data_IF_727930070229
#
_entry.id   IF_727930070229
#
_cell.length_a   1.000
_cell.length_b   1.000
_cell.length_c   1.000
_cell.angle_alpha   90.00
_cell.angle_beta   90.00
_cell.angle_gamma   90.00
#
_symmetry.space_group_name_H-M   'P 1'
#
loop_
_entity.id
_entity.type
_entity.pdbx_description
1 polymer ?
#
# COMPACT_ATOMS: atom_id res chain seq x y z
N UNK A 1 8.80 -24.82 8.02
CA UNK A 1 9.31 -24.05 7.60
C UNK A 1 8.98 -22.79 8.70
N UNK A 2 10.10 -22.21 9.17
CA UNK A 2 10.64 -21.61 10.18
C UNK A 2 10.51 -20.16 9.73
N UNK A 3 9.01 -19.77 10.36
CA UNK A 3 8.27 -18.68 10.48
C UNK A 3 9.40 -17.15 10.61
N UNK A 4 10.53 -17.53 11.60
CA UNK A 4 11.72 -16.09 12.10
C UNK A 4 12.30 -16.08 10.80
N UNK A 5 12.50 -17.31 9.77
CA UNK A 5 13.63 -16.64 8.39
C UNK A 5 12.98 -15.82 7.63
N UNK A 6 11.72 -14.93 7.34
CA UNK A 6 11.01 -13.99 7.11
C UNK A 6 10.71 -12.86 8.06
N UNK A 7 11.68 -12.90 8.67
CA UNK A 7 11.70 -11.62 9.98
C UNK A 7 13.15 -11.28 9.97
N UNK A 8 14.01 -12.21 10.43
CA UNK A 8 15.55 -11.77 10.41
C UNK A 8 16.38 -11.37 9.16
N UNK A 9 16.23 -11.18 8.60
CA UNK A 9 16.55 -10.27 7.28
C UNK A 9 16.34 -8.94 7.66
N UNK A 10 15.18 -8.09 8.34
CA UNK A 10 15.08 -7.54 9.25
C UNK A 10 15.54 -6.89 9.98
N UNK A 11 15.81 -7.76 11.02
CA UNK A 11 16.42 -7.52 12.72
C UNK A 11 17.99 -6.80 12.24
N UNK A 12 18.38 -5.32 12.93
CA UNK A 12 19.51 -5.12 12.68
C UNK A 12 19.70 -3.88 13.89
N UNK A 13 20.99 -4.01 14.27
CA UNK A 13 21.80 -3.22 15.21
C UNK A 13 20.85 -2.07 15.57
N UNK A 14 20.85 -1.05 14.34
CA UNK A 14 20.58 0.12 13.78
C UNK A 14 18.91 0.32 14.16
N UNK A 15 18.38 -0.47 14.24
CA UNK A 15 16.97 -0.27 14.42
C UNK A 15 16.53 -0.91 16.15
N UNK A 16 16.04 -0.27 17.13
CA UNK A 16 15.54 0.16 18.76
C UNK A 16 14.34 -0.22 18.45
N UNK A 17 13.80 -0.17 17.53
CA UNK A 17 11.84 -0.04 17.95
C UNK A 17 11.16 -1.05 16.45
N UNK A 18 10.44 -1.57 17.28
CA UNK A 18 10.03 -2.53 15.95
C UNK A 18 8.24 -3.11 16.65
N UNK A 19 7.64 -2.12 15.92
CA UNK A 19 6.22 -1.92 16.02
C UNK A 19 5.56 -3.40 14.98
N UNK A 20 4.50 -3.79 15.73
CA UNK A 20 3.68 -4.74 14.87
C UNK A 20 2.02 -4.58 14.75
N UNK A 21 1.65 -3.96 13.73
CA UNK A 21 -0.16 -3.50 13.96
C UNK A 21 -0.51 -5.41 14.16
N UNK A 22 -1.51 -5.00 15.31
CA UNK A 22 -2.33 -6.30 16.08
C UNK A 22 -3.64 -5.71 16.10
N UNK A 23 -4.10 -7.14 14.91
CA UNK A 23 -5.83 -6.65 14.98
C UNK A 23 -6.70 -7.21 15.44
N UNK A 24 -5.82 -8.66 16.26
CA UNK A 24 -6.06 -9.94 17.47
C UNK A 24 -6.42 -11.14 16.17
N UNK A 25 -6.19 -10.85 15.06
CA UNK A 25 -6.69 -12.05 13.83
C UNK A 25 -5.15 -12.90 13.87
N UNK A 26 -5.53 -14.05 13.52
CA UNK A 26 -4.21 -14.61 13.63
C UNK A 26 -2.97 -14.32 12.58
N UNK A 27 -2.91 -13.49 11.78
CA UNK A 27 -1.87 -13.19 10.75
C UNK A 27 -0.92 -12.37 11.91
N UNK A 28 -1.83 -11.43 12.53
CA UNK A 28 -0.90 -10.22 12.98
C UNK A 28 -0.62 -11.14 14.86
N UNK A 29 -1.02 -11.94 15.10
CA UNK A 29 -1.00 -12.74 16.45
C UNK A 29 0.49 -13.62 16.13
N UNK A 30 0.16 -14.39 14.97
CA UNK A 30 1.42 -15.16 14.66
C UNK A 30 2.97 -14.55 14.47
N UNK A 31 2.57 -13.52 13.37
CA UNK A 31 3.26 -12.23 13.43
C UNK A 31 3.99 -11.78 14.54
N UNK A 32 3.36 -11.71 15.43
CA UNK A 32 3.92 -10.93 17.06
C UNK A 32 4.62 -11.86 17.84
N UNK A 33 3.94 -12.89 17.81
CA UNK A 33 4.56 -14.23 18.67
C UNK A 33 5.94 -14.44 18.20
N UNK A 34 6.06 -14.59 16.73
CA UNK A 34 7.28 -14.72 16.27
C UNK A 34 8.60 -13.73 16.20
N UNK A 35 7.75 -12.68 16.58
CA UNK A 35 8.78 -11.83 17.00
C UNK A 35 9.17 -11.35 18.60
N UNK A 36 8.13 -12.09 19.43
CA UNK A 36 8.69 -11.60 20.59
C UNK A 36 9.47 -13.23 20.84
N UNK A 37 9.88 -14.14 20.23
CA UNK A 37 10.61 -15.49 20.50
C UNK A 37 11.89 -14.45 20.19
N UNK A 38 12.06 -13.78 18.60
CA UNK A 38 13.25 -13.05 18.54
C UNK A 38 13.89 -12.21 19.59
N UNK A 39 13.12 -11.50 20.24
CA UNK A 39 13.59 -10.65 20.64
C UNK A 39 14.26 -11.34 22.25
N UNK A 40 13.99 -12.53 22.57
CA UNK A 40 14.79 -13.18 23.65
C UNK A 40 15.89 -13.41 23.58
N UNK A 41 16.83 -13.37 22.10
CA UNK A 41 18.00 -13.51 21.57
C UNK A 41 18.67 -12.33 21.18
N UNK A 42 17.71 -11.30 21.19
CA UNK A 42 18.26 -9.83 20.36
C UNK A 42 17.57 -8.38 21.34
N UNK A 43 18.54 -7.33 21.11
CA UNK A 43 18.34 -6.39 21.89
C UNK A 43 17.41 -5.48 20.89
N UNK A 44 15.92 -5.29 21.40
CA UNK A 44 15.13 -4.93 20.71
C UNK A 44 13.89 -4.72 21.33
N UNK A 45 13.46 -3.36 21.43
CA UNK A 45 11.99 -3.13 21.32
C UNK A 45 10.80 -3.32 21.09
N UNK A 46 10.16 -4.16 20.95
CA UNK A 46 8.73 -4.66 20.65
C UNK A 46 7.83 -3.81 21.07
N UNK A 47 6.64 -3.88 20.20
CA UNK A 47 5.46 -2.80 20.43
C UNK A 47 4.38 -3.19 19.37
N UNK A 48 3.21 -3.59 20.12
CA UNK A 48 2.27 -4.14 19.66
C UNK A 48 1.23 -2.88 19.46
N UNK A 49 0.64 -2.12 18.49
CA UNK A 49 -0.23 -1.30 18.24
C UNK A 49 -1.46 -1.49 17.42
N UNK A 50 -2.39 -1.83 18.73
CA UNK A 50 -3.90 -1.94 18.12
C UNK A 50 -4.82 -0.79 17.96
N UNK A 51 -5.33 -0.49 16.15
CA UNK A 51 -5.68 -0.08 15.94
C UNK A 51 -7.42 -0.03 16.38
N UNK A 52 -8.67 0.80 17.23
CA UNK A 52 -10.16 0.36 17.06
C UNK A 52 -10.59 1.23 16.17
N UNK A 53 -10.87 0.23 15.52
CA UNK A 53 -12.18 1.18 14.34
C UNK A 53 -13.65 1.52 14.81
N UNK A 54 -13.85 0.72 16.24
CA UNK A 54 -15.26 1.77 16.96
C UNK A 54 -16.52 1.26 15.89
N UNK A 55 -16.08 0.08 14.76
CA UNK A 55 -17.16 -0.31 13.83
C UNK A 55 -18.37 -1.43 14.41
N UNK A 56 -17.65 -2.37 15.09
CA UNK A 56 -18.41 -2.87 15.83
C UNK A 56 -18.47 -3.11 17.27
N UNK A 57 -19.62 -3.60 17.56
CA UNK A 57 -19.78 -4.17 18.49
C UNK A 57 -19.05 -4.80 19.85
N UNK A 58 -18.32 -5.48 18.99
CA UNK A 58 -17.52 -6.23 20.03
C UNK A 58 -15.92 -5.22 19.85
N UNK A 59 -15.67 -4.51 19.25
CA UNK A 59 -14.53 -3.67 18.92
C UNK A 59 -13.39 -3.54 20.30
N UNK A 60 -14.12 -3.29 21.43
CA UNK A 60 -13.98 -3.26 23.31
C UNK A 60 -13.23 -4.53 23.56
N UNK A 61 -14.35 -5.73 23.28
CA UNK A 61 -13.33 -6.96 23.16
C UNK A 61 -12.35 -7.75 22.96
N UNK A 62 -12.17 -7.48 21.58
CA UNK A 62 -10.65 -7.31 20.69
C UNK A 62 -9.76 -6.83 21.27
N UNK A 63 -10.50 -4.85 21.68
CA UNK A 63 -9.32 -4.31 22.33
C UNK A 63 -8.47 -4.99 23.32
N UNK A 64 -9.89 -5.86 24.16
CA UNK A 64 -8.75 -6.34 25.53
C UNK A 64 -7.97 -7.80 25.73
N UNK A 65 -8.64 -8.58 24.66
CA UNK A 65 -8.12 -9.31 24.16
C UNK A 65 -6.34 -9.35 23.37
N UNK A 66 -6.24 -8.30 22.59
CA UNK A 66 -4.77 -8.05 22.26
C UNK A 66 -4.15 -7.45 23.84
N UNK A 67 -4.99 -6.48 24.68
CA UNK A 67 -4.10 -5.98 25.51
C UNK A 67 -3.65 -7.05 26.53
N UNK A 68 -4.62 -8.16 26.82
CA UNK A 68 -3.94 -9.31 27.53
C UNK A 68 -3.23 -10.22 26.50
N UNK A 69 -3.40 -10.38 25.18
CA UNK A 69 -2.32 -11.34 25.20
C UNK A 69 -0.68 -10.29 25.08
N UNK A 70 -0.99 -9.11 24.86
CA UNK A 70 0.56 -8.17 24.90
C UNK A 70 0.60 -8.69 26.36
N UNK A 71 -0.32 -8.31 27.28
CA UNK A 71 0.24 -8.14 28.91
C UNK A 71 0.93 -9.71 29.52
N UNK A 72 0.56 -10.69 29.03
CA UNK A 72 0.57 -12.19 29.21
C UNK A 72 2.44 -12.38 28.72
N UNK A 73 2.49 -11.63 27.51
CA UNK A 73 3.96 -12.11 27.16
C UNK A 73 4.80 -10.60 26.91
N UNK A 74 4.75 -9.72 28.13
CA UNK A 74 5.23 -8.76 28.42
C UNK A 74 5.60 -7.63 27.06
N UNK A 75 5.14 -7.41 25.95
CA UNK A 75 4.95 -6.91 25.46
C UNK A 75 4.52 -5.32 25.43
N UNK A 76 5.19 -4.22 25.36
CA UNK A 76 4.38 -3.08 24.99
C UNK A 76 3.20 -2.48 24.44
N UNK A 77 2.31 -2.59 24.71
CA UNK A 77 0.98 -1.85 24.23
C UNK A 77 0.65 -1.02 23.97
N UNK A 78 0.06 -0.56 22.71
CA UNK A 78 -0.60 0.79 22.65
C UNK A 78 -1.89 0.99 21.92
N UNK A 79 -3.00 1.36 22.11
CA UNK A 79 -3.75 1.21 21.67
C UNK A 79 -4.69 2.78 21.28
N UNK A 80 -5.31 2.37 20.05
CA UNK A 80 -5.65 3.72 19.62
C UNK A 80 -7.18 3.80 18.67
N UNK A 81 -8.10 4.72 19.45
CA UNK A 81 -9.51 4.16 18.76
C UNK A 81 -10.13 5.53 18.14
N UNK A 82 -9.85 4.88 16.44
CA UNK A 82 -10.83 6.09 15.77
C UNK A 82 -12.03 6.64 15.67
N UNK A 83 -11.85 8.15 15.80
CA UNK A 83 -13.16 8.86 15.65
C UNK A 83 -14.73 8.71 14.86
N UNK A 84 -15.40 7.82 15.14
CA UNK A 84 -16.34 7.61 14.10
C UNK A 84 -17.27 9.20 14.08
N UNK A 85 -17.37 9.70 12.68
CA UNK A 85 -18.07 10.42 12.10
C UNK A 85 -19.21 9.73 11.91
N UNK A 86 -20.54 10.25 12.40
CA UNK A 86 -22.09 9.62 12.34
C UNK A 86 -22.21 9.46 10.56
N UNK A 87 -21.81 9.54 9.87
CA UNK A 87 -22.35 9.64 8.47
C UNK A 87 -21.35 8.65 7.60
N UNK A 88 -21.98 7.98 7.06
CA UNK A 88 -21.46 6.70 6.42
C UNK A 88 -21.80 6.94 5.48
N UNK A 89 -20.31 7.34 4.64
CA UNK A 89 -20.19 7.80 3.68
C UNK A 89 -19.63 6.61 2.59
N UNK A 90 -20.00 6.67 1.20
CA UNK A 90 -19.45 5.40 0.43
C UNK A 90 -17.81 5.62 0.05
N UNK A 91 -17.34 6.56 1.00
CA UNK A 91 -15.23 6.46 1.24
C UNK A 91 -15.19 5.93 2.88
N UNK A 92 -16.19 5.37 3.35
CA UNK A 92 -15.95 5.19 5.19
C UNK A 92 -14.53 4.23 5.34
N UNK A 93 -14.38 3.04 4.26
CA UNK A 93 -12.75 2.10 4.74
C UNK A 93 -11.76 3.12 4.20
N UNK A 94 -11.62 3.92 3.44
CA UNK A 94 -10.51 5.01 2.65
C UNK A 94 -10.42 5.66 3.64
N UNK A 95 -11.23 6.49 4.30
CA UNK A 95 -10.92 7.55 5.49
C UNK A 95 -10.52 6.34 6.86
N UNK A 96 -10.87 5.65 7.04
CA UNK A 96 -10.45 4.45 8.48
C UNK A 96 -9.15 4.18 7.83
N UNK A 97 -8.78 3.94 6.77
CA UNK A 97 -7.57 3.44 6.06
C UNK A 97 -6.31 4.58 6.63
N UNK A 98 -6.89 6.03 5.76
CA UNK A 98 -5.91 6.75 6.13
C UNK A 98 -5.69 7.68 7.15
N UNK A 99 -6.62 7.73 8.43
CA UNK A 99 -6.70 7.90 9.84
C UNK A 99 -5.92 6.93 10.44
N UNK A 100 -5.95 5.52 10.43
CA UNK A 100 -4.81 4.32 10.88
C UNK A 100 -3.79 4.54 10.49
N UNK A 101 -3.18 4.85 9.03
CA UNK A 101 -1.69 5.02 8.85
C UNK A 101 -1.36 6.56 9.29
N UNK A 102 -2.15 7.71 9.63
CA UNK A 102 -1.74 8.92 9.71
C UNK A 102 -1.50 8.70 11.45
N UNK A 103 -1.55 7.44 12.27
CA UNK A 103 -1.42 6.95 13.90
C UNK A 103 -0.13 6.73 13.67
N UNK A 104 -0.05 5.63 12.46
CA UNK A 104 0.58 4.87 12.30
C UNK A 104 2.36 5.99 12.54
N UNK A 105 2.08 6.52 11.07
CA UNK A 105 3.35 7.59 10.48
C UNK A 105 3.72 8.80 12.14
N UNK A 106 2.75 8.75 12.77
CA UNK A 106 3.07 10.00 14.10
C UNK A 106 3.57 8.99 14.96
N UNK A 107 3.31 7.35 14.94
CA UNK A 107 4.08 7.12 16.29
C UNK A 107 5.22 6.49 16.04
N UNK A 108 5.82 5.94 14.98
CA UNK A 108 7.03 5.54 14.52
C UNK A 108 7.92 6.49 14.83
N UNK A 109 9.04 6.25 14.95
CA UNK A 109 10.42 6.91 15.82
C UNK A 109 11.40 6.58 14.65
N UNK A 110 12.39 7.24 14.50
CA UNK A 110 13.37 7.26 13.50
C UNK A 110 14.09 6.10 13.75
N UNK A 111 14.09 5.53 12.47
CA UNK A 111 14.82 4.41 11.90
C UNK A 111 13.66 3.02 12.32
N UNK A 112 12.55 3.16 12.95
CA UNK A 112 11.86 1.90 13.20
C UNK A 112 11.11 1.11 12.36
N UNK A 113 10.67 0.22 12.61
CA UNK A 113 10.19 -0.64 11.67
C UNK A 113 8.61 -1.43 12.23
N UNK A 114 7.73 -0.66 11.24
CA UNK A 114 6.10 -1.40 11.16
C UNK A 114 6.07 -2.33 10.61
N UNK A 115 5.50 -3.67 11.17
CA UNK A 115 5.53 -5.12 10.55
C UNK A 115 3.88 -5.02 10.43
N UNK A 116 3.30 -5.72 9.48
CA UNK A 116 1.96 -6.11 9.35
C UNK A 116 1.98 -7.47 8.62
N UNK A 117 0.97 -8.08 8.69
CA UNK A 117 0.70 -9.39 8.85
C UNK A 117 0.10 -9.81 7.46
N UNK A 118 0.38 -8.96 6.23
CA UNK A 118 -0.09 -8.90 5.42
C UNK A 118 0.50 -10.26 4.53
N UNK A 119 -0.60 -11.43 4.10
CA UNK A 119 0.00 -12.30 3.72
C UNK A 119 -0.40 -13.02 1.83
N UNK A 120 -0.08 -13.79 1.08
CA UNK A 120 0.02 -14.32 -0.05
C UNK A 120 -1.70 -13.86 -0.97
N UNK A 121 -2.50 -14.51 0.30
CA UNK A 121 -3.84 -14.40 -0.27
C UNK A 121 -3.94 -13.00 -0.33
N UNK A 122 -3.96 -12.33 -0.04
CA UNK A 122 -3.86 -10.78 0.49
C UNK A 122 -3.54 -9.86 -0.80
N UNK A 123 -2.10 -10.70 -1.40
CA UNK A 123 -1.70 -9.71 -2.58
C UNK A 123 -2.59 -10.09 -3.51
N UNK A 124 -3.02 -11.26 -3.38
CA UNK A 124 -3.46 -12.35 -4.79
C UNK A 124 -4.72 -11.50 -5.23
N UNK A 125 -5.65 -11.30 -4.09
CA UNK A 125 -6.95 -10.70 -4.06
C UNK A 125 -6.74 -9.24 -4.17
N UNK A 126 -5.64 -8.89 -3.90
CA UNK A 126 -5.39 -7.03 -4.20
C UNK A 126 -5.26 -7.05 -5.93
N UNK A 127 -4.42 -7.74 -6.11
CA UNK A 127 -4.69 -8.06 -7.55
C UNK A 127 -5.42 -8.16 -8.05
N UNK A 128 -6.45 -9.01 -7.90
CA UNK A 128 -7.70 -9.23 -9.04
C UNK A 128 -8.58 -8.34 -8.65
N UNK A 129 -8.22 -7.44 -7.29
CA UNK A 129 -9.56 -6.17 -7.16
C UNK A 129 -9.47 -4.81 -8.52
N UNK A 130 -7.61 -4.78 -8.20
CA UNK A 130 -6.86 -4.07 -9.00
C UNK A 130 -6.92 -4.21 -10.25
N UNK A 131 -6.82 -5.76 -11.25
CA UNK A 131 -6.94 -5.89 -12.32
C UNK A 131 -8.38 -5.94 -13.17
N UNK A 132 -9.94 -6.24 -11.97
CA UNK A 132 -11.51 -5.51 -12.43
C UNK A 132 -11.14 -4.26 -12.74
N UNK A 133 -10.71 -3.61 -11.88
CA UNK A 133 -10.76 -1.97 -11.89
C UNK A 133 -9.79 -1.59 -13.08
N UNK A 134 -9.04 -2.26 -13.84
CA UNK A 134 -8.26 -1.47 -14.95
C UNK A 134 -6.65 -1.15 -14.49
N UNK A 135 -6.46 -1.59 -13.48
CA UNK A 135 -5.01 -0.86 -12.86
C UNK A 135 -3.45 -1.38 -14.21
N UNK A 136 -3.25 -0.21 -14.03
CA UNK A 136 -1.83 -0.91 -15.45
C UNK A 136 -0.67 -1.33 -14.47
N UNK A 137 0.77 -1.51 -15.18
CA UNK A 137 1.17 -2.66 -14.41
C UNK A 137 1.94 -2.23 -13.31
N UNK A 138 1.98 -1.22 -12.44
CA UNK A 138 2.39 -0.66 -11.53
C UNK A 138 0.96 -0.67 -10.41
N UNK A 139 0.34 -0.73 -10.86
CA UNK A 139 -0.67 -0.89 -9.63
C UNK A 139 -1.00 -3.12 -9.76
N UNK A 140 -1.14 -3.50 -11.26
CA UNK A 140 -0.96 -4.77 -10.98
C UNK A 140 0.22 -5.44 -10.21
N UNK A 141 1.11 -5.08 -9.83
CA UNK A 141 2.68 -5.43 -9.17
C UNK A 141 2.03 -5.53 -7.44
N UNK A 142 0.84 -5.14 -7.06
CA UNK A 142 0.32 -5.35 -5.88
C UNK A 142 0.64 -4.70 -4.67
N UNK A 143 0.60 -5.41 -3.77
CA UNK A 143 1.37 -5.07 -2.25
C UNK A 143 3.14 -4.82 -2.11
N UNK A 144 3.89 -3.62 -1.64
CA UNK A 144 4.82 -3.19 -1.81
C UNK A 144 5.57 -4.28 -0.48
N UNK A 145 6.35 -5.13 -0.43
CA UNK A 145 6.53 -5.58 0.87
C UNK A 145 7.43 -4.44 1.80
N UNK A 146 8.13 -3.97 0.83
CA UNK A 146 8.39 -2.79 2.23
C UNK A 146 8.04 -1.06 1.33
N UNK A 147 7.71 -0.17 2.54
CA UNK A 147 7.81 1.37 1.97
C UNK A 147 8.09 1.97 2.98
N UNK A 148 8.30 3.38 2.90
CA UNK A 148 8.36 3.92 3.64
C UNK A 148 7.33 4.64 4.67
N UNK A 149 7.44 5.07 5.94
CA UNK A 149 6.36 5.08 6.58
C UNK A 149 6.42 6.37 7.81
N UNK A 150 6.39 7.39 7.26
CA UNK A 150 6.45 8.20 8.50
C UNK A 150 7.86 8.77 8.44
N UNK A 151 8.78 8.47 10.21
CA UNK A 151 10.11 8.37 10.68
C UNK A 151 11.02 6.91 10.41
N UNK A 152 10.07 6.10 9.72
CA UNK A 152 10.56 4.98 9.74
C UNK A 152 9.83 4.14 8.39
N UNK A 153 9.58 2.86 8.49
CA UNK A 153 9.90 1.45 7.16
C UNK A 153 8.33 1.35 7.69
N UNK A 154 7.20 0.39 6.87
CA UNK A 154 6.60 -0.58 6.86
C UNK A 154 6.83 -1.62 6.07
N UNK A 155 6.94 -2.56 6.61
CA UNK A 155 7.32 -4.13 6.24
C UNK A 155 6.09 -5.24 6.24
N UNK A 156 6.03 -6.19 5.42
CA UNK A 156 5.06 -7.38 5.28
C UNK A 156 5.74 -8.65 4.70
N UNK A 157 6.42 -9.06 6.09
CA UNK A 157 6.99 -9.83 5.99
C UNK A 157 6.61 -11.43 5.11
N UNK A 158 5.04 -11.26 5.68
CA UNK A 158 4.78 -12.65 5.10
C UNK A 158 3.81 -12.52 3.59
N UNK A 159 3.98 -12.16 2.75
CA UNK A 159 3.72 -12.04 1.55
C UNK A 159 3.46 -12.95 0.72
N UNK A 160 5.20 -14.32 0.89
CA UNK A 160 4.73 -15.49 0.20
C UNK A 160 4.34 -16.73 1.19
N UNK A 161 4.00 -16.23 2.37
CA UNK A 161 3.29 -17.17 3.18
C UNK A 161 1.96 -17.24 2.65
N UNK A 162 1.14 -18.77 2.69
CA UNK A 162 -0.32 -18.84 2.47
C UNK A 162 -1.16 -18.51 3.72
N UNK A 163 -2.57 -18.23 4.32
CA UNK A 163 -3.11 -18.31 4.36
C UNK A 163 -3.49 -19.50 5.79
N UNK A 164 -3.19 -20.51 4.80
CA UNK A 164 -3.32 -21.56 5.64
C UNK A 164 -2.31 -22.21 6.26
N UNK A 165 -0.82 -21.97 5.80
CA UNK A 165 0.05 -21.81 6.45
C UNK A 165 0.37 -21.05 8.22
N UNK A 166 -0.23 -19.87 7.54
CA UNK A 166 -0.55 -19.08 8.92
C UNK A 166 -1.35 -19.52 9.97
N UNK A 167 -2.17 -20.11 9.75
CA UNK A 167 -3.47 -20.91 10.88
C UNK A 167 -2.73 -22.38 11.18
N UNK A 168 -1.90 -22.77 10.27
CA UNK A 168 -1.60 -23.69 10.92
C UNK A 168 -0.45 -23.34 11.67
N UNK A 169 0.22 -22.92 11.38
CA UNK A 169 1.63 -21.92 12.76
C UNK A 169 0.94 -21.35 13.99
N UNK A 170 -0.40 -21.11 13.55
CA UNK A 170 -0.52 -20.52 15.25
C UNK A 170 -1.52 -21.64 15.89
N UNK A 171 -2.11 -22.69 15.04
CA UNK A 171 -2.39 -23.96 15.78
C UNK A 171 -1.20 -24.60 16.51
N UNK A 172 -0.39 -24.78 15.78
CA UNK A 172 1.16 -25.25 15.98
C UNK A 172 1.58 -24.52 17.42
N UNK A 173 1.04 -23.11 17.67
CA UNK A 173 1.87 -22.23 18.73
C UNK A 173 0.82 -22.38 19.98
N UNK A 174 -0.45 -23.32 19.69
CA UNK A 174 -2.06 -23.03 20.49
C UNK A 174 -1.86 -21.32 20.58
N UNK A 175 -2.09 -20.84 19.61
CA UNK A 175 -2.65 -19.04 19.74
C UNK A 175 -3.88 -19.07 19.17
N UNK A 176 -4.62 -18.75 20.73
CA UNK A 176 -6.03 -17.96 20.38
C UNK A 176 -5.82 -16.82 19.50
N UNK A 177 -7.19 -16.50 18.61
CA UNK A 177 -6.86 -15.54 17.91
C UNK A 177 -8.66 -15.38 17.48
N UNK A 178 -8.94 -13.82 17.22
CA UNK A 178 -10.11 -13.43 16.91
C UNK A 178 -10.64 -13.86 15.67
N UNK A 179 -11.82 -14.79 15.15
CA UNK A 179 -12.55 -14.91 13.63
C UNK A 179 -13.47 -13.68 14.00
N UNK A 180 -12.84 -12.62 12.88
CA UNK A 180 -14.40 -11.80 12.84
C UNK A 180 -15.38 -11.93 12.10
N UNK A 181 -16.70 -12.03 12.42
CA UNK A 181 -17.82 -12.20 11.70
C UNK A 181 -18.09 -11.19 10.34
N UNK A 182 -17.33 -10.15 10.19
CA UNK A 182 -17.62 -9.58 8.88
C UNK A 182 -16.64 -9.88 7.68
N UNK A 183 -15.73 -11.10 7.84
CA UNK A 183 -14.97 -11.43 7.18
C UNK A 183 -15.86 -12.73 6.10
N UNK A 184 -17.54 -12.54 6.71
CA UNK A 184 -18.07 -13.83 5.95
C UNK A 184 -18.77 -12.79 5.72
N UNK A 185 -19.03 -11.49 5.41
CA UNK A 185 -20.14 -10.58 4.74
C UNK A 185 -19.70 -10.33 2.96
N UNK A 186 -20.14 -10.75 2.07
CA UNK A 186 -19.88 -11.12 0.65
C UNK A 186 -20.27 -9.87 -0.15
N UNK A 187 -21.05 -8.89 1.10
CA UNK A 187 -21.49 -7.37 0.05
C UNK A 187 -20.07 -6.43 -0.45
N UNK A 188 -19.25 -7.53 0.46
CA UNK A 188 -17.50 -6.45 0.27
C UNK A 188 -16.82 -7.15 -1.16
N UNK A 189 -16.51 -6.55 -1.72
CA UNK A 189 -15.58 -6.99 -3.24
C UNK A 189 -14.49 -8.02 -2.62
N UNK A 190 -13.62 -7.66 -1.30
CA UNK A 190 -12.77 -8.44 -0.80
C UNK A 190 -13.58 -9.89 -0.47
N UNK A 191 -13.92 -9.76 0.25
CA UNK A 191 -15.14 -10.95 0.54
C UNK A 191 -15.22 -12.07 -0.33
N UNK A 192 -16.25 -11.31 -1.47
CA UNK A 192 -16.91 -12.08 -2.28
C UNK A 192 -15.94 -12.27 -3.10
N UNK A 193 -14.82 -11.59 -3.09
CA UNK A 193 -13.24 -12.88 -3.82
C UNK A 193 -12.87 -13.82 -3.28
N UNK A 194 -12.83 -13.12 -1.92
CA UNK A 194 -12.08 -14.55 -1.48
C UNK A 194 -13.04 -15.44 -1.00
N UNK A 195 -14.28 -15.89 -0.95
CA UNK A 195 -15.04 -16.62 -0.16
C UNK A 195 -16.34 -17.35 -1.54
N UNK A 196 -16.39 -16.51 -2.62
CA UNK A 196 -16.85 -17.30 -3.46
C UNK A 196 -15.89 -17.53 -4.87
N UNK A 197 -15.30 -16.64 -5.33
CA UNK A 197 -14.31 -16.93 -6.43
C UNK A 197 -13.07 -17.44 -6.89
N UNK A 198 -12.02 -17.28 -5.71
CA UNK A 198 -10.93 -17.86 -5.42
C UNK A 198 -11.14 -19.42 -5.11
N UNK A 199 -11.87 -19.64 -4.07
CA UNK A 199 -11.84 -21.15 -4.07
C UNK A 199 -12.35 -21.96 -5.89
N UNK A 200 -13.40 -21.22 -6.32
CA UNK A 200 -13.58 -21.95 -7.68
C UNK A 200 -12.32 -22.03 -8.53
N UNK A 201 -12.00 -21.27 -8.05
CA UNK A 201 -10.52 -20.68 -9.16
C UNK A 201 -9.38 -21.93 -8.63
N UNK A 202 -9.67 -22.17 -7.57
CA UNK A 202 -8.19 -23.31 -6.50
C UNK A 202 -8.63 -24.56 -7.24
N UNK A 203 -9.82 -24.68 -7.15
CA UNK A 203 -10.50 -26.22 -7.64
C UNK A 203 -10.06 -26.05 -8.80
N UNK A 204 -10.28 -25.39 -10.05
CA UNK A 204 -9.84 -25.63 -11.47
C UNK A 204 -8.56 -25.55 -11.48
N UNK A 205 -7.93 -24.76 -10.88
CA UNK A 205 -6.36 -24.44 -11.16
C UNK A 205 -5.21 -24.65 -9.75
N UNK A 206 -5.31 -25.43 -9.49
CA UNK A 206 -4.28 -25.21 -7.77
C UNK A 206 -3.27 -24.76 -7.63
N UNK A 207 -2.21 -24.38 -8.73
CA UNK A 207 -1.13 -23.47 -8.59
C UNK A 207 -1.86 -22.34 -8.91
N UNK A 208 -2.50 -22.06 -8.64
CA UNK A 208 -3.11 -20.16 -9.38
C UNK A 208 -2.22 -19.47 -8.19
N UNK A 209 -1.82 -19.47 -6.99
CA UNK A 209 -1.35 -18.78 -5.94
C UNK A 209 0.39 -19.05 -6.58
N UNK A 210 0.84 -19.93 -6.56
CA UNK A 210 2.24 -19.96 -7.49
C UNK A 210 2.26 -19.21 -8.53
N UNK A 211 1.50 -19.22 -9.28
CA UNK A 211 1.74 -18.16 -11.00
C UNK A 211 1.06 -17.21 -10.88
N UNK A 212 0.49 -16.40 -9.99
CA UNK A 212 0.33 -15.04 -9.71
C UNK A 212 1.02 -14.38 -8.86
N UNK A 213 1.98 -15.14 -7.55
CA UNK A 213 2.76 -14.79 -7.18
C UNK A 213 3.99 -14.28 -8.13
N UNK A 214 4.19 -15.27 -9.06
CA UNK A 214 5.51 -14.95 -9.76
C UNK A 214 5.15 -14.14 -10.95
N UNK A 215 3.93 -13.88 -11.14
CA UNK A 215 3.18 -13.16 -12.48
C UNK A 215 3.46 -11.32 -11.44
N UNK A 216 3.12 -11.46 -10.13
CA UNK A 216 3.37 -9.99 -9.61
C UNK A 216 4.35 -9.60 -9.22
N UNK A 217 5.41 -10.74 -9.30
CA UNK A 217 7.20 -10.84 -9.16
C UNK A 217 7.42 -9.43 -10.75
N UNK A 218 7.00 -10.06 -11.52
CA UNK A 218 7.91 -10.33 -12.90
C UNK A 218 6.62 -8.76 -13.58
N UNK A 219 5.77 -8.14 -12.73
CA UNK A 219 5.17 -7.09 -13.47
C UNK A 219 6.36 -5.87 -12.30
N UNK A 220 6.23 -6.18 -11.30
CA UNK A 220 7.46 -5.79 -10.23
C UNK A 220 8.63 -5.16 -10.95
N UNK A 221 9.29 -6.09 -11.40
CA UNK A 221 10.61 -6.29 -12.26
C UNK A 221 10.18 -5.17 -13.48
N UNK A 222 9.23 -5.46 -14.31
CA UNK A 222 8.95 -4.36 -15.42
C UNK A 222 8.74 -3.00 -15.23
N UNK A 223 7.63 -2.96 -14.46
CA UNK A 223 7.86 -1.97 -13.52
C UNK A 223 8.63 -1.02 -13.01
N UNK A 224 9.63 -1.45 -12.60
CA UNK A 224 11.11 -0.75 -11.60
C UNK A 224 11.80 -0.62 -13.08
N UNK A 225 11.80 -1.00 -14.29
CA UNK A 225 12.22 -1.11 -15.46
C UNK A 225 11.69 0.07 -16.03
N UNK A 226 10.45 0.19 -16.19
CA UNK A 226 9.76 1.56 -16.41
C UNK A 226 9.95 2.90 -16.11
N UNK A 227 10.45 2.54 -14.87
CA UNK A 227 10.16 3.91 -13.59
C UNK A 227 12.07 4.35 -13.83
N UNK A 228 12.92 3.50 -13.96
CA UNK A 228 14.00 3.75 -14.55
C UNK A 228 14.42 4.13 -15.54
N UNK A 229 13.76 3.93 -16.59
CA UNK A 229 13.86 4.47 -18.31
C UNK A 229 12.76 5.48 -18.27
N UNK A 230 11.88 5.91 -17.12
CA UNK A 230 10.99 7.74 -17.18
C UNK A 230 11.79 8.34 -16.55
N UNK A 231 12.97 7.59 -15.47
CA UNK A 231 13.77 9.02 -14.81
C UNK A 231 15.03 9.37 -15.69
N UNK A 232 15.14 8.64 -16.61
CA UNK A 232 16.41 8.83 -17.63
C UNK A 232 15.98 9.90 -18.71
N UNK A 233 14.90 9.60 -19.09
CA UNK A 233 14.39 10.46 -20.02
C UNK A 233 13.54 11.47 -19.59
N UNK A 234 13.49 11.93 -18.23
CA UNK A 234 12.93 12.92 -16.97
C UNK A 234 14.76 13.93 -17.30
N UNK A 235 15.72 13.52 -17.31
CA UNK A 235 16.90 14.18 -16.53
C UNK A 235 16.76 14.69 -17.93
N UNK A 236 16.92 13.95 -19.28
CA UNK A 236 17.13 14.74 -20.93
C UNK A 236 16.12 16.00 -20.47
N UNK A 237 14.75 15.94 -20.50
CA UNK A 237 13.88 17.05 -20.73
C UNK A 237 13.51 17.87 -19.45
N UNK A 238 14.27 17.87 -18.66
CA UNK A 238 14.52 18.20 -17.20
C UNK A 238 14.75 19.92 -17.54
N UNK A 239 14.27 20.62 -17.10
CA UNK A 239 14.88 22.34 -16.95
C UNK A 239 14.72 22.46 -15.10
N UNK A 240 14.01 22.10 -14.28
CA UNK A 240 13.88 22.08 -12.58
C UNK A 240 13.06 20.72 -12.64
N UNK A 241 12.64 20.83 -11.32
CA UNK A 241 12.04 19.59 -10.93
C UNK A 241 10.24 19.88 -11.17
N UNK A 242 9.76 21.15 -11.62
CA UNK A 242 8.82 21.19 -11.76
C UNK A 242 8.60 21.73 -13.30
N UNK A 243 9.73 21.84 -14.11
CA UNK A 243 9.86 22.44 -15.54
C UNK A 243 10.22 21.58 -16.56
N UNK A 244 9.62 21.11 -17.80
CA UNK A 244 10.44 20.72 -18.70
C UNK A 244 10.33 21.02 -19.79
N UNK A 245 11.30 20.91 -20.41
CA UNK A 245 11.45 21.09 -22.23
C UNK A 245 10.62 20.71 -22.97
N UNK A 246 9.42 21.62 -23.56
CA UNK A 246 7.92 20.87 -24.51
C UNK A 246 8.80 20.57 -25.89
N UNK A 247 9.90 20.89 -26.19
CA UNK A 247 10.81 20.64 -27.79
C UNK A 247 11.17 18.83 -27.07
N UNK A 248 11.55 18.78 -26.06
CA UNK A 248 12.68 17.61 -25.99
C UNK A 248 11.67 16.64 -25.75
N UNK A 249 10.34 17.01 -24.70
CA UNK A 249 9.44 16.48 -24.45
C UNK A 249 8.50 15.71 -25.42
N UNK A 250 8.46 16.75 -26.70
CA UNK A 250 8.00 16.22 -27.93
C UNK A 250 8.65 15.64 -28.92
N UNK A 251 9.73 15.39 -29.03
CA UNK A 251 10.71 14.27 -29.55
C UNK A 251 10.42 13.23 -29.01
N UNK A 252 10.32 12.81 -27.87
CA UNK A 252 10.04 11.56 -27.60
C UNK A 252 8.78 10.35 -28.51
N UNK A 253 8.71 9.18 -28.36
CA UNK A 253 7.85 8.58 -28.75
C UNK A 253 6.64 8.96 -27.86
N UNK A 254 5.25 8.32 -28.29
CA UNK A 254 4.09 8.89 -27.40
C UNK A 254 4.17 7.56 -26.44
N UNK A 255 4.66 6.18 -26.07
CA UNK A 255 4.98 5.87 -25.13
C UNK A 255 6.06 6.37 -23.92
N UNK A 256 7.26 6.87 -24.33
CA UNK A 256 8.03 7.11 -23.04
C UNK A 256 7.56 8.62 -23.07
N UNK A 257 6.90 9.74 -24.05
CA UNK A 257 6.57 11.02 -23.11
C UNK A 257 5.23 10.83 -21.79
N UNK A 258 4.45 9.15 -22.01
CA UNK A 258 3.47 9.29 -21.19
C UNK A 258 4.07 8.57 -19.90
N UNK A 259 5.26 7.79 -20.03
CA UNK A 259 5.95 7.35 -19.26
C UNK A 259 6.65 8.12 -17.83
N UNK A 260 7.32 9.70 -18.64
CA UNK A 260 7.66 10.62 -18.24
C UNK A 260 6.65 11.26 -17.42
N UNK A 261 5.89 11.72 -18.57
CA UNK A 261 4.55 12.31 -17.57
C UNK A 261 4.22 12.20 -15.87
N UNK A 262 3.88 10.80 -16.01
CA UNK A 262 3.57 9.49 -14.89
C UNK A 262 4.33 9.89 -13.80
N UNK A 263 5.89 9.35 -13.99
CA UNK A 263 7.10 9.80 -13.11
C UNK A 263 7.24 11.29 -12.91
N UNK A 264 6.74 12.10 -13.53
CA UNK A 264 7.31 13.88 -13.46
C UNK A 264 5.96 13.97 -12.01
N UNK A 265 4.65 13.62 -12.70
CA UNK A 265 3.62 13.82 -11.57
C UNK A 265 3.67 13.48 -9.84
N UNK A 266 4.52 11.81 -9.92
CA UNK A 266 4.89 11.27 -8.98
C UNK A 266 5.84 11.92 -8.03
N UNK A 267 7.32 12.53 -8.89
CA UNK A 267 8.34 13.23 -8.75
C UNK A 267 7.72 14.73 -7.54
N UNK A 268 6.67 15.09 -7.90
CA UNK A 268 6.00 15.82 -7.50
C UNK A 268 5.53 15.93 -6.15
N UNK A 269 4.72 14.49 -6.09
CA UNK A 269 4.19 14.46 -4.90
C UNK A 269 2.75 14.15 -4.82
N UNK A 270 2.17 14.65 -6.68
CA UNK A 270 0.59 14.76 -7.23
C UNK A 270 0.10 13.90 -7.48
N UNK A 271 -1.20 13.68 -7.33
CA UNK A 271 -2.15 11.88 -7.79
C UNK A 271 -2.19 11.72 -8.98
N UNK A 272 -1.86 10.49 -9.10
CA UNK A 272 -1.54 10.06 -10.84
C UNK A 272 -3.22 10.36 -11.58
N UNK A 273 -3.26 10.66 -12.64
CA UNK A 273 -4.43 11.10 -13.60
C UNK A 273 -5.17 9.25 -13.68
N UNK A 274 -6.25 9.59 -13.78
CA UNK A 274 -6.80 8.36 -14.59
C UNK A 274 -6.61 8.16 -16.35
N UNK A 275 -6.75 7.15 -16.52
CA UNK A 275 -6.14 6.77 -17.94
C UNK A 275 -7.16 7.17 -18.88
N UNK A 276 -8.38 7.98 -19.15
CA UNK A 276 -8.95 9.19 -19.49
C UNK A 276 -8.25 10.37 -19.52
N UNK A 277 -8.07 11.05 -18.54
CA UNK A 277 -7.50 12.04 -18.29
C UNK A 277 -5.85 12.33 -18.87
N UNK A 278 -4.98 11.27 -19.05
CA UNK A 278 -3.94 10.64 -20.05
C UNK A 278 -4.37 11.41 -21.22
N UNK A 279 -5.04 10.67 -21.68
CA UNK A 279 -5.67 10.48 -22.99
C UNK A 279 -6.00 11.60 -23.42
N UNK A 280 -6.37 12.69 -22.39
CA UNK A 280 -7.03 13.89 -22.70
C UNK A 280 -5.81 14.71 -23.29
N UNK A 281 -5.18 14.83 -22.52
CA UNK A 281 -3.88 15.38 -22.04
C UNK A 281 -3.03 15.34 -23.62
N UNK A 282 -3.27 13.96 -23.88
CA UNK A 282 -2.36 13.83 -25.22
C UNK A 282 -2.99 14.34 -26.41
N UNK A 283 -4.37 13.85 -26.54
CA UNK A 283 -4.65 14.67 -27.70
C UNK A 283 -5.82 15.51 -27.86
N UNK A 284 -6.08 16.44 -27.06
CA UNK A 284 -6.56 17.80 -26.63
C UNK A 284 -5.27 18.75 -26.81
N UNK A 285 -4.65 18.65 -25.09
CA UNK A 285 -3.81 19.47 -24.56
C UNK A 285 -2.56 20.29 -25.25
N UNK A 286 -2.30 19.00 -25.84
CA UNK A 286 -0.53 19.25 -26.58
C UNK A 286 -0.86 19.04 -27.68
N UNK A 287 -1.81 18.69 -28.98
CA UNK A 287 -2.03 18.98 -29.31
C UNK A 287 -2.72 20.67 -30.02
N UNK A 288 -2.61 21.33 -28.68
CA UNK A 288 -4.00 22.49 -29.49
C UNK A 288 -2.33 23.52 -29.71
N UNK A 289 -2.01 23.60 -30.88
CA UNK A 289 -0.59 24.78 -31.18
C UNK A 289 -1.73 26.73 -31.03
N UNK A 290 -2.78 26.41 -31.34
CA UNK A 290 -3.30 27.81 -30.89
C UNK A 290 -3.66 28.55 -29.69
N UNK A 291 -3.15 27.85 -28.78
CA UNK A 291 -3.27 28.43 -27.10
C UNK A 291 -1.91 28.19 -26.47
N UNK A 292 -0.75 29.52 -26.57
CA UNK A 292 0.20 29.20 -26.21
C UNK A 292 0.40 29.11 -25.00
N UNK A 293 -0.55 29.53 -24.30
CA UNK A 293 -0.75 29.80 -23.00
C UNK A 293 -1.71 28.87 -22.60
N UNK A 294 -1.53 27.46 -22.62
CA UNK A 294 -2.99 26.80 -22.02
C UNK A 294 -2.54 25.98 -20.81
N UNK A 295 -4.28 25.80 -20.05
CA UNK A 295 -3.81 24.84 -18.77
C UNK A 295 -4.34 23.99 -18.63
N UNK A 296 -3.99 22.42 -18.26
CA UNK A 296 -4.67 21.06 -18.31
C UNK A 296 -4.72 20.66 -16.67
N UNK A 297 -5.73 20.98 -15.81
CA UNK A 297 -5.98 20.79 -14.33
C UNK A 297 -6.90 19.20 -14.53
N UNK A 298 -6.62 18.45 -13.31
CA UNK A 298 -7.40 17.16 -12.73
C UNK A 298 -7.51 17.30 -11.48
N UNK A 299 -8.56 17.13 -10.70
CA UNK A 299 -8.66 17.03 -9.49
C UNK A 299 -9.68 18.35 -8.78
N UNK A 300 -9.82 18.36 -7.87
CA UNK A 300 -10.51 19.59 -7.39
C UNK A 300 -9.33 20.42 -6.49
N UNK A 301 -9.57 21.67 -6.19
CA UNK A 301 -8.66 23.02 -5.44
C UNK A 301 -8.77 22.34 -4.03
N UNK A 302 -9.80 21.78 -3.49
CA UNK A 302 -9.99 21.25 -2.18
C UNK A 302 -9.67 20.39 -2.03
N UNK A 303 -8.64 19.41 -2.82
CA UNK A 303 -8.23 17.96 -2.30
C UNK A 303 -6.76 18.39 -2.67
N UNK A 304 -5.92 18.11 -1.96
CA UNK A 304 -4.30 17.66 -1.57
C UNK A 304 -3.38 17.06 -2.58
N UNK A 305 -2.57 17.43 -3.65
CA UNK A 305 -2.53 16.63 -4.99
C UNK A 305 -3.57 16.84 -6.04
N UNK A 306 -4.18 17.55 -6.15
CA UNK A 306 -4.68 17.90 -6.92
C UNK A 306 -3.44 18.84 -8.29
N UNK A 307 -4.15 18.64 -9.27
CA UNK A 307 -2.53 18.92 -10.53
C UNK A 307 -3.24 20.10 -11.67
N UNK A 308 -2.28 21.22 -11.56
CA UNK A 308 -2.29 22.11 -12.85
C UNK A 308 -1.06 21.55 -13.63
N UNK A 309 -1.31 21.61 -14.80
CA UNK A 309 -0.35 21.45 -15.58
C UNK A 309 -0.45 22.89 -16.85
N UNK A 310 0.76 23.66 -17.19
CA UNK A 310 0.73 24.89 -17.79
C UNK A 310 1.89 24.56 -18.96
N UNK A 311 1.15 24.93 -19.83
CA UNK A 311 1.88 25.01 -21.41
C UNK A 311 1.91 26.47 -22.11
N UNK A 312 3.76 26.79 -22.21
CA UNK A 312 3.91 27.82 -22.95
C UNK A 312 4.27 27.06 -23.97
N UNK A 313 5.07 27.93 -24.75
CA UNK A 313 5.36 28.04 -26.49
C UNK A 313 7.13 26.81 -25.87
N UNK A 314 7.57 27.21 -25.49
CA UNK A 314 8.96 26.68 -25.09
C UNK A 314 8.84 25.23 -23.59
N UNK A 315 8.04 25.23 -22.74
CA UNK A 315 7.83 24.49 -21.51
C UNK A 315 6.39 23.99 -20.98
N UNK A 316 6.35 22.74 -20.38
CA UNK A 316 5.60 22.25 -19.66
C UNK A 316 5.70 22.57 -18.16
N UNK A 317 5.20 23.27 -17.32
CA UNK A 317 5.06 23.59 -15.89
C UNK A 317 4.17 23.34 -15.24
N UNK A 318 4.60 22.30 -13.87
CA UNK A 318 3.39 21.09 -13.35
C UNK A 318 3.85 21.87 -11.53
N UNK A 319 2.54 21.97 -11.26
CA UNK A 319 2.12 22.46 -9.67
C UNK A 319 1.09 22.18 -9.35
N UNK A 320 0.16 21.93 -7.73
CA UNK A 320 -0.41 21.57 -7.17
C UNK A 320 -1.44 22.63 -7.60
N UNK A 321 -2.72 22.35 -7.72
CA UNK A 321 -3.69 23.37 -7.72
C UNK A 321 -4.64 24.19 -5.93
N UNK A 322 -3.57 25.09 -5.91
CA UNK A 322 -4.01 25.87 -4.20
C UNK A 322 -5.74 26.37 -4.69
N UNK A 323 -6.16 26.15 -4.16
CA UNK A 323 -7.47 26.94 -3.00
C UNK A 323 -7.56 27.96 -3.75
#
# INVERSE_FOLDING_TARGET
MDFSDYLKPYLNKKTKYYYVALSGGADSLVLLNELNKLQKDNDFNLIAIHINHNVQKDSKKWKNFCENFCKKNEIKFIAHSLRQKKNISSNLEKKLRDERYGFFEKTLEKNSILFMGHHLDDLIETFFLRALRGSGIEGLSSIPRERPLGKGKLIRPFLNISKSEILAKAKKDKLNFINDPSNKDISFDRNYLRNEILPKIEKRWPSYRKNLKQLTKNLKESSNLLITQAEKDFNEVKVKKNLISLKKFLSFSKIRQKNVLIFWIKLNGLNQPSAKVINLFFSKFLKDEKTPKAKYMWGTASKKGSVCITKNTNELKISELSA
#
